data_IF_517624089146
#
_entry.id   IF_517624089146
#
_cell.length_a   1.000
_cell.length_b   1.000
_cell.length_c   1.000
_cell.angle_alpha   90.00
_cell.angle_beta   90.00
_cell.angle_gamma   90.00
#
_symmetry.space_group_name_H-M   'P 1'
#
loop_
_entity.id
_entity.type
_entity.pdbx_description
1 polymer ?
#
# COMPACT_ATOMS: atom_id res chain seq x y z
N UNK A 1 -22.09 15.36 -1.15
CA UNK A 1 -21.37 15.05 -0.38
C UNK A 1 -20.92 15.27 1.20
N UNK A 2 -21.99 15.34 2.23
CA UNK A 2 -21.78 15.91 3.44
C UNK A 2 -20.41 15.36 3.79
N UNK A 3 -19.86 15.39 4.76
CA UNK A 3 -18.30 15.69 5.42
C UNK A 3 -17.96 14.17 5.91
N UNK A 4 -19.51 13.29 6.35
CA UNK A 4 -19.28 11.96 6.88
C UNK A 4 -19.11 10.92 5.67
N UNK A 5 -20.21 11.47 4.95
CA UNK A 5 -19.90 10.13 3.38
C UNK A 5 -18.49 10.51 2.32
N UNK A 6 -17.89 11.78 2.72
CA UNK A 6 -16.39 11.82 2.94
C UNK A 6 -15.51 11.10 3.12
N UNK A 7 -15.33 11.25 4.50
CA UNK A 7 -14.59 10.38 5.43
C UNK A 7 -14.86 8.78 5.10
N UNK A 8 -16.23 8.27 4.60
CA UNK A 8 -15.97 7.09 4.00
C UNK A 8 -15.60 6.65 2.75
N UNK A 9 -15.77 7.62 1.72
CA UNK A 9 -14.98 7.89 0.82
C UNK A 9 -13.23 7.15 1.14
N UNK A 10 -12.68 8.09 1.98
CA UNK A 10 -11.38 7.75 2.11
C UNK A 10 -11.30 6.07 2.52
N UNK A 11 -11.87 5.92 3.52
CA UNK A 11 -12.10 4.47 4.22
C UNK A 11 -12.25 3.32 2.98
N UNK A 12 -13.24 3.48 2.65
CA UNK A 12 -13.19 2.97 1.41
C UNK A 12 -11.76 2.63 0.46
N UNK A 13 -11.70 3.58 -0.13
CA UNK A 13 -10.31 3.66 -0.76
C UNK A 13 -9.07 3.14 0.21
N UNK A 14 -9.18 3.61 0.83
CA UNK A 14 -8.19 2.56 2.24
C UNK A 14 -7.97 0.60 1.81
N UNK A 15 -9.60 0.43 1.84
CA UNK A 15 -9.91 -1.34 2.11
C UNK A 15 -9.89 -1.40 0.60
N UNK A 16 -10.15 -0.81 -0.41
CA UNK A 16 -10.40 -1.02 -1.69
C UNK A 16 -8.63 -1.04 -2.43
N UNK A 17 -8.12 -0.40 -2.01
CA UNK A 17 -6.26 -0.26 -2.16
C UNK A 17 -5.59 -1.42 -1.76
N UNK A 18 -6.11 -1.91 -0.42
CA UNK A 18 -5.15 -3.29 0.11
C UNK A 18 -6.18 -4.47 -0.40
N UNK A 19 -7.04 -4.46 -0.86
CA UNK A 19 -7.70 -5.48 -1.49
C UNK A 19 -7.35 -5.71 -2.49
N UNK A 20 -7.34 -5.08 -3.74
CA UNK A 20 -6.44 -4.79 -4.57
C UNK A 20 -5.11 -5.65 -4.52
N UNK A 21 -4.17 -5.22 -3.90
CA UNK A 21 -2.62 -5.98 -2.96
C UNK A 21 -3.11 -7.35 -3.29
N UNK A 22 -3.64 -7.82 -2.98
CA UNK A 22 -3.71 -9.47 -2.93
C UNK A 22 -4.77 -10.33 -3.80
N UNK A 23 -6.00 -9.20 -4.34
CA UNK A 23 -6.07 -9.74 -5.84
C UNK A 23 -5.41 -9.82 -7.12
N UNK A 24 -4.47 -9.00 -7.15
CA UNK A 24 -3.42 -9.20 -7.69
C UNK A 24 -2.14 -9.53 -7.75
N UNK A 25 -1.94 -10.68 -8.34
CA UNK A 25 -0.43 -11.82 -8.15
C UNK A 25 0.41 -11.03 -8.71
N UNK A 26 1.32 -10.45 -7.53
CA UNK A 26 2.32 -9.53 -7.75
C UNK A 26 3.53 -10.53 -7.17
N UNK A 27 4.64 -11.05 -8.37
CA UNK A 27 5.53 -11.71 -8.43
C UNK A 27 5.98 -12.00 -7.03
N UNK A 28 6.34 -12.87 -5.90
CA UNK A 28 7.17 -12.67 -4.90
C UNK A 28 6.46 -12.12 -3.51
N UNK A 29 5.28 -11.71 -3.55
CA UNK A 29 3.95 -11.15 -2.96
C UNK A 29 3.14 -11.92 -2.73
N UNK A 30 2.19 -11.79 -1.81
CA UNK A 30 0.81 -12.24 -0.82
C UNK A 30 -0.11 -12.44 -1.80
N UNK A 31 -1.05 -13.37 -2.53
CA UNK A 31 -1.90 -13.13 -3.20
C UNK A 31 -3.21 -13.88 -2.89
N UNK A 32 -4.30 -14.26 -3.27
CA UNK A 32 -5.60 -14.94 -3.05
C UNK A 32 -4.94 -16.25 -3.30
N UNK A 33 -4.63 -16.24 -5.12
CA UNK A 33 -3.83 -17.82 -5.33
C UNK A 33 -2.74 -18.08 -4.88
N UNK A 34 -2.10 -17.55 -3.68
CA UNK A 34 -0.42 -17.66 -3.45
C UNK A 34 0.06 -17.16 -2.65
N UNK A 35 0.09 -18.04 -1.18
CA UNK A 35 0.53 -18.08 -0.12
C UNK A 35 2.28 -17.27 -0.32
N UNK A 36 2.73 -17.01 0.83
CA UNK A 36 4.23 -16.76 0.91
C UNK A 36 4.46 -15.92 2.54
N UNK A 37 5.92 -15.76 2.88
CA UNK A 37 6.50 -15.58 4.14
C UNK A 37 5.53 -16.03 5.22
N UNK A 38 5.05 -16.82 5.40
CA UNK A 38 3.92 -17.19 6.52
C UNK A 38 3.18 -16.30 6.62
N UNK A 39 2.37 -15.80 5.51
CA UNK A 39 1.19 -15.42 5.49
C UNK A 39 0.21 -15.78 3.95
N UNK A 40 -0.84 -15.53 4.15
CA UNK A 40 -1.95 -15.66 3.47
C UNK A 40 -2.97 -14.00 3.20
N UNK A 41 -3.66 -14.05 1.84
CA UNK A 41 -4.10 -12.91 2.01
C UNK A 41 -5.35 -12.58 2.42
N UNK A 42 -6.34 -13.57 3.33
CA UNK A 42 -6.78 -13.45 4.22
C UNK A 42 -6.14 -12.36 5.41
N UNK A 43 -5.14 -12.86 6.42
CA UNK A 43 -4.44 -11.72 7.18
C UNK A 43 -4.28 -10.11 6.82
N UNK A 44 -3.87 -10.32 4.96
CA UNK A 44 -4.07 -8.67 4.85
C UNK A 44 -5.34 -7.88 4.83
N UNK A 45 -6.34 -8.95 4.59
CA UNK A 45 -7.51 -8.30 4.27
C UNK A 45 -8.12 -7.99 5.68
N UNK A 46 -8.08 -8.75 6.52
CA UNK A 46 -8.55 -8.84 8.03
C UNK A 46 -7.40 -7.57 8.47
N UNK A 47 -6.33 -7.05 8.68
CA UNK A 47 -5.56 -6.48 8.89
C UNK A 47 -6.20 -4.54 8.06
N UNK A 48 -6.22 -5.01 6.84
CA UNK A 48 -7.02 -3.65 6.64
C UNK A 48 -8.49 -3.52 6.96
N UNK A 49 -9.41 -4.65 7.14
CA UNK A 49 -10.76 -4.41 7.45
C UNK A 49 -10.61 -3.47 9.06
N UNK A 50 -9.73 -4.64 9.79
CA UNK A 50 -8.90 -3.41 10.95
C UNK A 50 -8.98 -2.62 11.08
N UNK A 51 -7.51 -1.77 10.50
CA UNK A 51 -7.23 -0.38 10.34
C UNK A 51 -7.80 0.61 9.90
N UNK A 52 -9.38 0.53 9.07
CA UNK A 52 -9.80 1.03 8.23
C UNK A 52 -9.99 2.36 9.06
N UNK A 53 -10.81 2.35 10.37
CA UNK A 53 -11.18 3.40 11.12
C UNK A 53 -10.67 4.00 11.81
N UNK A 54 -9.07 3.26 11.98
CA UNK A 54 -8.04 4.03 13.09
C UNK A 54 -6.85 5.27 11.85
N UNK A 55 -7.17 4.33 10.57
CA UNK A 55 -6.16 5.39 9.92
C UNK A 55 -6.92 6.53 9.27
N UNK A 56 -8.60 6.43 8.94
CA UNK A 56 -9.12 7.14 8.58
C UNK A 56 -9.50 8.61 9.90
N UNK A 57 -9.24 8.03 11.28
CA UNK A 57 -10.03 8.39 12.25
C UNK A 57 -10.11 10.17 12.22
N UNK A 58 -11.17 10.97 12.39
CA UNK A 58 -11.54 11.80 12.01
C UNK A 58 -10.53 12.98 12.89
N UNK A 59 -9.85 14.38 12.41
CA UNK A 59 -9.32 14.63 13.61
C UNK A 59 -7.63 14.39 14.44
N UNK A 60 -7.57 12.59 14.63
CA UNK A 60 -7.05 12.06 15.19
C UNK A 60 -5.22 12.47 14.27
N UNK A 61 -4.15 12.65 14.75
CA UNK A 61 -3.19 13.19 14.58
C UNK A 61 -2.28 11.88 13.52
N UNK A 62 -1.21 12.37 12.81
CA UNK A 62 -0.99 10.95 11.93
C UNK A 62 -0.37 9.86 12.61
N UNK A 63 0.56 10.36 13.70
CA UNK A 63 1.04 9.05 14.41
C UNK A 63 -0.10 8.13 15.46
N UNK A 64 -0.90 8.86 15.79
CA UNK A 64 -2.03 8.36 16.68
C UNK A 64 -2.90 6.81 15.58
N UNK A 65 -3.14 7.79 13.93
CA UNK A 65 -3.47 6.59 13.34
C UNK A 65 -2.51 5.38 13.12
N UNK A 66 -1.50 5.81 13.24
CA UNK A 66 -0.69 4.89 12.55
C UNK A 66 0.10 4.05 13.84
N UNK A 67 -0.66 4.32 14.84
CA UNK A 67 -0.60 3.36 16.05
C UNK A 67 -1.85 2.70 16.12
N UNK A 68 -2.74 3.21 16.44
CA UNK A 68 -3.97 2.89 16.43
C UNK A 68 -4.03 1.65 15.02
N UNK A 69 -4.35 1.81 14.20
CA UNK A 69 -4.39 1.11 12.76
C UNK A 69 -3.39 -0.07 12.88
N UNK A 70 -1.86 -0.01 13.08
CA UNK A 70 -1.36 -0.97 13.07
C UNK A 70 -1.19 -2.03 14.50
N UNK A 71 -1.61 -1.43 15.61
CA UNK A 71 -2.23 -2.41 16.75
C UNK A 71 -3.61 -3.24 16.23
N UNK A 72 -4.63 -2.63 15.71
CA UNK A 72 -5.85 -3.51 15.40
C UNK A 72 -5.38 -4.34 14.15
N UNK A 73 -4.49 -4.16 13.40
CA UNK A 73 -3.70 -5.08 12.46
C UNK A 73 -3.39 -6.34 13.05
N UNK A 74 -2.33 -6.34 14.19
CA UNK A 74 -1.94 -7.15 14.42
C UNK A 74 -2.52 -7.97 15.12
N UNK A 75 -3.39 -7.26 16.07
CA UNK A 75 -4.58 -7.86 16.59
C UNK A 75 -5.44 -9.12 15.55
N UNK A 76 -5.80 -8.85 14.63
CA UNK A 76 -6.77 -9.34 13.95
C UNK A 76 -5.85 -10.56 13.14
N UNK A 77 -4.24 -9.79 12.37
CA UNK A 77 -4.15 -11.10 11.56
C UNK A 77 -2.89 -11.95 12.34
N UNK A 78 -2.45 -11.43 13.69
CA UNK A 78 -1.57 -12.31 14.45
C UNK A 78 0.00 -12.13 13.99
N UNK A 79 0.04 -11.19 12.63
CA UNK A 79 1.17 -10.89 12.17
C UNK A 79 1.41 -9.50 11.35
N UNK A 80 2.46 -9.03 10.90
CA UNK A 80 2.75 -7.71 10.53
C UNK A 80 2.33 -8.11 8.41
N UNK A 81 1.51 -7.60 8.47
CA UNK A 81 1.10 -7.67 6.81
C UNK A 81 1.03 -6.08 6.39
N UNK A 82 0.98 -4.99 6.96
CA UNK A 82 0.53 -3.72 6.21
C UNK A 82 1.21 -2.26 6.99
N UNK A 83 2.32 -2.72 7.89
CA UNK A 83 3.23 -1.52 8.22
C UNK A 83 3.59 -0.71 6.83
N UNK A 84 3.89 -0.77 6.47
CA UNK A 84 4.54 -0.17 5.24
C UNK A 84 3.29 0.63 4.80
N UNK A 85 2.39 0.19 4.01
CA UNK A 85 1.13 0.40 4.10
C UNK A 85 0.27 1.44 5.19
N UNK A 86 0.10 0.99 6.12
CA UNK A 86 -0.41 2.11 7.23
C UNK A 86 0.86 3.34 7.53
N UNK A 87 2.16 3.43 7.19
CA UNK A 87 2.77 4.76 7.50
C UNK A 87 2.53 5.60 6.14
N UNK A 88 2.61 4.83 4.83
CA UNK A 88 2.53 5.51 3.69
C UNK A 88 0.87 5.78 3.81
N UNK A 89 0.03 5.66 4.26
CA UNK A 89 -1.38 6.05 4.22
C UNK A 89 -2.17 6.58 5.36
N UNK A 90 -1.27 6.82 6.41
CA UNK A 90 -2.01 7.67 7.22
C UNK A 90 -1.58 8.98 6.98
N UNK A 91 -0.25 9.66 6.86
CA UNK A 91 -0.34 10.68 6.15
C UNK A 91 -1.54 11.60 4.76
N UNK A 92 -1.47 10.48 4.13
CA UNK A 92 -2.27 10.67 2.93
C UNK A 92 -3.85 10.84 3.81
N UNK A 93 -4.20 9.86 4.33
CA UNK A 93 -5.79 10.11 5.08
C UNK A 93 -5.71 11.35 5.80
N UNK A 94 -4.76 11.84 6.53
CA UNK A 94 -5.13 12.95 6.80
C UNK A 94 -4.99 14.38 6.22
N UNK A 95 -4.24 14.39 5.57
CA UNK A 95 -4.56 15.02 4.19
C UNK A 95 -5.33 15.13 3.37
N UNK A 96 -6.32 14.22 3.01
CA UNK A 96 -7.31 13.84 2.30
C UNK A 96 -8.92 14.60 2.95
N UNK A 97 -8.49 14.02 4.14
CA UNK A 97 -9.77 14.86 5.19
C UNK A 97 -10.24 15.93 5.35
N UNK A 98 -9.02 17.24 5.42
CA UNK A 98 -8.62 18.68 5.32
C UNK A 98 -9.06 19.05 4.13
N UNK A 99 -8.29 18.18 2.78
CA UNK A 99 -7.88 19.05 1.28
C UNK A 99 -9.99 18.36 0.96
N UNK A 100 -10.39 17.27 1.25
CA UNK A 100 -11.81 16.84 0.72
C UNK A 100 -12.98 18.21 1.45
N UNK A 101 -12.78 18.05 2.97
CA UNK A 101 -13.43 19.41 3.49
C UNK A 101 -13.85 20.56 2.53
N UNK A 102 -12.15 20.96 1.46
CA UNK A 102 -12.26 22.11 1.05
C UNK A 102 -12.64 22.27 -0.16
N UNK A 103 -12.09 21.10 -1.23
CA UNK A 103 -12.40 21.16 -2.38
C UNK A 103 -12.89 20.16 -3.09
N UNK A 104 -14.30 20.03 -3.51
CA UNK A 104 -14.79 18.84 -4.02
C UNK A 104 -14.12 17.84 -4.87
N UNK A 105 -13.82 18.57 -6.02
CA UNK A 105 -12.47 18.24 -6.48
C UNK A 105 -11.78 18.56 -6.86
N UNK A 106 -10.53 17.66 -5.63
CA UNK A 106 -8.85 18.38 -5.75
C UNK A 106 -8.69 18.08 -7.09
N UNK A 107 -7.09 18.37 -7.15
CA UNK A 107 -6.25 17.75 -8.47
C UNK A 107 -4.73 16.89 -7.56
N UNK A 108 -3.83 16.37 -8.12
CA UNK A 108 -2.98 15.72 -7.72
C UNK A 108 -2.21 16.83 -6.85
N UNK A 109 -1.81 17.92 -7.86
CA UNK A 109 -1.22 19.38 -7.13
C UNK A 109 -2.05 20.04 -5.75
N UNK A 110 -3.19 20.17 -5.39
CA UNK A 110 -3.64 20.14 -4.21
C UNK A 110 -3.15 19.18 -3.20
N UNK A 111 -3.56 17.71 -3.76
CA UNK A 111 -3.30 16.76 -2.79
C UNK A 111 -1.75 16.73 -2.54
N UNK A 112 -0.48 17.20 -3.37
CA UNK A 112 0.88 17.17 -3.05
C UNK A 112 0.62 18.98 -1.62
N UNK A 113 0.14 19.95 -2.18
CA UNK A 113 0.38 20.94 -1.11
C UNK A 113 -0.25 20.40 0.15
N UNK A 114 -1.75 19.80 0.10
CA UNK A 114 -1.84 19.34 1.38
C UNK A 114 -1.63 18.14 2.44
N UNK A 115 -0.83 17.19 1.64
CA UNK A 115 0.43 16.33 2.15
C UNK A 115 1.41 16.99 2.54
N UNK A 116 1.95 18.09 2.04
CA UNK A 116 3.27 19.10 2.86
C UNK A 116 2.65 19.89 4.19
N UNK A 117 1.64 20.51 4.06
CA UNK A 117 1.17 20.78 5.23
C UNK A 117 0.92 19.96 6.49
N UNK A 118 0.49 18.56 5.99
CA UNK A 118 0.90 17.40 7.07
C UNK A 118 1.93 17.10 7.58
N UNK A 119 2.70 16.92 6.62
CA UNK A 119 4.37 16.44 7.14
C UNK A 119 5.16 17.41 7.61
N UNK A 120 4.39 19.00 7.35
CA UNK A 120 5.31 19.50 8.05
C UNK A 120 4.79 20.22 9.52
N UNK A 121 3.77 19.88 9.95
CA UNK A 121 3.12 19.38 11.28
C UNK A 121 3.12 18.45 11.93
N UNK A 122 4.12 17.52 11.29
CA UNK A 122 4.22 16.00 12.36
C UNK A 122 5.29 16.84 13.37
N UNK A 123 5.23 16.18 14.86
CA UNK A 123 6.17 16.38 15.91
C UNK A 123 6.54 15.22 16.27
N UNK A 124 7.04 15.30 17.49
CA UNK A 124 7.82 14.18 18.71
C UNK A 124 6.33 12.92 19.34
N UNK A 125 5.53 13.78 19.05
CA UNK A 125 4.58 12.54 20.06
C UNK A 125 4.16 12.07 18.48
N UNK A 126 3.80 12.22 17.44
CA UNK A 126 3.74 11.45 16.20
C UNK A 126 5.21 10.49 15.94
N UNK A 127 6.09 11.02 16.05
CA UNK A 127 7.26 10.11 15.66
C UNK A 127 6.94 8.78 17.08
N UNK A 128 7.08 9.07 18.28
CA UNK A 128 6.58 8.34 19.35
C UNK A 128 5.78 6.92 19.07
N UNK A 129 4.97 7.69 18.76
CA UNK A 129 3.43 6.85 18.11
C UNK A 129 3.54 5.56 17.33
N UNK A 130 4.76 6.30 16.09
CA UNK A 130 5.25 5.61 14.89
C UNK A 130 6.46 4.31 15.18
N UNK A 131 6.70 5.04 16.38
CA UNK A 131 8.44 4.12 16.64
C UNK A 131 7.85 3.12 17.48
N UNK A 132 6.57 3.42 18.28
CA UNK A 132 5.65 2.09 18.94
C UNK A 132 4.88 1.16 18.58
N UNK A 133 4.48 1.54 17.12
CA UNK A 133 3.72 0.62 15.93
C UNK A 133 4.88 -0.21 15.32
N UNK A 134 6.27 0.48 15.19
CA UNK A 134 6.95 -0.22 14.11
C UNK A 134 7.71 -0.93 15.34
N UNK A 135 7.70 -0.90 16.24
CA UNK A 135 8.18 -1.96 16.97
C UNK A 135 7.51 -2.84 17.50
N UNK A 136 5.78 -2.57 17.99
CA UNK A 136 4.65 -3.70 17.68
C UNK A 136 4.56 -4.55 16.69
N UNK A 137 5.00 -4.44 15.38
CA UNK A 137 4.40 -4.38 14.25
C UNK A 137 6.29 -5.77 13.48
N UNK A 138 7.71 -4.95 14.21
CA UNK A 138 8.65 -5.55 14.54
C UNK A 138 9.21 -6.67 13.30
N UNK A 139 8.87 -5.79 12.41
CA UNK A 139 9.60 -5.89 11.03
C UNK A 139 11.10 -6.21 11.14
N UNK A 140 11.01 -7.01 9.61
CA UNK A 140 12.02 -8.04 9.71
C UNK A 140 13.29 -7.07 9.02
N UNK A 141 14.80 -6.85 9.33
CA UNK A 141 15.74 -6.26 8.75
C UNK A 141 16.15 -5.19 9.25
N UNK A 142 15.39 -4.37 10.33
CA UNK A 142 15.24 -3.04 10.91
C UNK A 142 17.17 -2.72 11.12
N UNK A 143 17.77 -3.68 11.64
CA UNK A 143 19.47 -3.61 12.17
C UNK A 143 19.07 -2.75 13.50
N UNK A 144 20.08 -1.52 13.62
CA UNK A 144 20.34 -1.09 14.48
C UNK A 144 20.26 0.57 13.78
N UNK A 145 20.22 1.40 14.19
CA UNK A 145 19.98 2.53 13.63
C UNK A 145 20.75 3.76 14.65
N UNK A 146 21.94 3.51 14.61
CA UNK A 146 22.71 4.48 15.34
C UNK A 146 22.65 6.06 16.24
N UNK A 147 21.36 6.59 15.07
CA UNK A 147 21.04 7.67 15.59
C UNK A 147 19.18 7.94 16.07
N UNK A 148 18.91 6.98 15.87
CA UNK A 148 17.16 6.95 16.53
C UNK A 148 16.55 5.22 16.07
N UNK A 149 17.33 5.04 16.97
CA UNK A 149 16.36 3.12 17.30
C UNK A 149 15.25 3.45 17.62
N UNK A 150 14.34 2.24 16.69
CA UNK A 150 12.68 2.47 16.54
C UNK A 150 12.39 1.79 18.72
N UNK A 151 13.47 0.99 18.73
CA UNK A 151 13.35 0.44 20.24
C UNK A 151 13.55 1.36 21.01
N UNK A 152 14.04 3.01 21.06
CA UNK A 152 13.97 3.85 22.06
C UNK A 152 12.52 5.09 21.86
N UNK A 153 12.61 5.90 22.77
CA UNK A 153 12.37 7.17 22.54
C UNK A 153 12.20 8.32 21.36
N UNK A 154 11.87 8.62 20.63
CA UNK A 154 12.44 9.54 19.65
C UNK A 154 13.05 11.15 20.56
N UNK A 155 13.78 11.08 19.79
CA UNK A 155 14.12 12.80 20.21
C UNK A 155 14.31 13.49 18.95
N UNK A 156 13.60 12.97 17.84
CA UNK A 156 13.32 14.21 16.70
C UNK A 156 11.56 14.10 16.67
N UNK A 157 11.30 15.08 15.56
CA UNK A 157 9.88 14.69 14.47
C UNK A 157 9.88 13.51 13.77
N UNK A 158 8.81 12.91 13.69
CA UNK A 158 8.30 11.87 12.77
C UNK A 158 9.41 12.25 11.09
N UNK A 159 9.34 13.39 10.43
CA UNK A 159 9.63 13.82 9.45
C UNK A 159 11.25 13.70 9.24
N UNK A 160 11.75 14.31 10.35
CA UNK A 160 13.37 14.06 10.82
C UNK A 160 14.19 12.41 10.58
N UNK A 161 13.04 11.87 11.86
CA UNK A 161 13.39 10.46 11.91
C UNK A 161 13.62 9.90 10.42
N UNK A 162 12.65 10.13 9.66
CA UNK A 162 12.11 9.30 8.04
C UNK A 162 13.27 9.95 7.36
N UNK A 163 13.67 11.24 7.24
CA UNK A 163 14.64 11.81 6.33
C UNK A 163 15.90 11.33 6.99
N UNK A 164 16.13 10.96 7.92
CA UNK A 164 17.71 10.17 8.65
C UNK A 164 17.75 8.78 7.64
N UNK A 165 16.33 8.20 7.17
CA UNK A 165 16.64 7.21 6.75
C UNK A 165 16.12 6.54 5.05
N UNK A 166 16.38 8.07 4.57
CA UNK A 166 15.20 8.11 3.15
C UNK A 166 16.12 7.47 2.28
N UNK A 167 17.69 7.31 2.50
CA UNK A 167 18.46 6.86 1.35
C UNK A 167 18.16 4.96 1.34
N UNK A 168 17.92 4.32 2.53
CA UNK A 168 17.87 2.91 2.89
C UNK A 168 16.50 2.65 2.67
N UNK A 169 15.71 3.29 3.01
CA UNK A 169 14.26 2.89 2.96
C UNK A 169 13.34 3.88 1.76
N UNK A 170 12.64 3.40 1.34
CA UNK A 170 11.79 4.17 0.69
C UNK A 170 10.41 4.30 1.19
N UNK A 171 9.62 3.77 1.92
CA UNK A 171 8.72 4.70 2.70
C UNK A 171 9.25 5.69 3.46
N UNK A 172 10.19 5.99 4.43
CA UNK A 172 10.91 6.79 4.29
C UNK A 172 11.42 8.16 3.60
N UNK A 173 11.59 7.38 2.42
CA UNK A 173 12.12 8.59 0.88
C UNK A 173 10.71 8.84 0.79
N UNK A 174 9.11 8.95 0.92
CA UNK A 174 8.33 9.36 0.95
C UNK A 174 7.88 10.56 1.48
N UNK A 175 8.37 10.22 3.05
CA UNK A 175 8.11 11.53 3.68
C UNK A 175 9.23 12.67 3.57
N UNK A 176 10.64 12.01 3.22
CA UNK A 176 11.40 13.25 2.81
C UNK A 176 11.53 13.67 1.82
N UNK A 177 10.74 13.60 0.64
CA UNK A 177 9.96 13.80 -1.00
C UNK A 177 8.84 14.18 -0.87
N UNK A 178 8.33 14.64 0.22
CA UNK A 178 6.58 14.69 0.29
C UNK A 178 5.59 13.81 -0.65
N UNK A 179 6.19 12.70 -0.50
CA UNK A 179 5.64 11.67 -1.73
C UNK A 179 5.54 12.11 -2.99
N UNK A 180 6.63 12.34 -3.52
CA UNK A 180 6.65 12.78 -4.84
C UNK A 180 6.92 11.36 -6.12
N UNK A 181 7.04 9.83 -5.32
CA UNK A 181 7.64 8.73 -6.09
C UNK A 181 5.69 8.58 -5.92
N UNK A 182 4.68 8.49 -5.53
CA UNK A 182 3.81 7.99 -4.81
C UNK A 182 2.46 8.89 -5.73
N UNK A 183 2.58 10.13 -5.16
CA UNK A 183 1.63 11.10 -6.13
C UNK A 183 1.94 11.47 -7.43
N UNK A 184 3.45 11.45 -7.77
CA UNK A 184 3.88 11.27 -8.85
C UNK A 184 3.74 10.46 -9.87
N UNK A 185 5.18 9.64 -10.01
CA UNK A 185 5.36 8.55 -10.37
C UNK A 185 4.52 7.64 -10.61
N UNK A 186 3.75 7.14 -9.57
CA UNK A 186 2.94 5.79 -9.04
C UNK A 186 1.94 6.33 -9.96
N UNK A 187 1.23 7.72 -9.77
CA UNK A 187 -0.20 7.70 -10.10
C UNK A 187 0.03 8.25 -11.62
N UNK A 188 0.81 8.14 -12.46
CA UNK A 188 1.66 8.24 -14.22
C UNK A 188 1.62 6.83 -14.11
N UNK A 189 2.29 6.28 -13.18
CA UNK A 189 2.09 4.35 -13.96
C UNK A 189 0.98 3.55 -14.11
N UNK A 190 0.24 3.82 -13.35
CA UNK A 190 -1.45 3.71 -12.99
C UNK A 190 -2.28 4.24 -13.80
N UNK A 191 -1.92 5.38 -14.20
CA UNK A 191 -3.22 6.15 -15.33
C UNK A 191 -2.40 5.88 -17.02
N UNK A 192 -1.18 5.56 -17.13
CA UNK A 192 -1.03 4.86 -18.08
C UNK A 192 -1.37 3.29 -18.63
N UNK A 193 -0.98 2.47 -17.75
CA UNK A 193 -1.85 1.36 -17.73
C UNK A 193 -3.69 1.16 -17.57
N UNK A 194 -4.18 2.26 -16.46
CA UNK A 194 -5.88 2.37 -17.43
C UNK A 194 -6.22 2.80 -18.65
N UNK A 195 -5.27 3.87 -19.49
CA UNK A 195 -5.30 4.01 -20.22
C UNK A 195 -6.61 5.18 -20.60
N UNK A 196 -7.32 5.01 -21.41
CA UNK A 196 -8.57 6.44 -21.73
C UNK A 196 -10.03 5.49 -21.53
N UNK A 197 -10.28 4.27 -21.94
CA UNK A 197 -10.95 3.75 -22.04
C UNK A 197 -12.17 3.04 -20.78
N UNK A 198 -13.06 1.82 -20.31
CA UNK A 198 -13.79 1.97 -19.50
C UNK A 198 -12.72 1.18 -18.68
N UNK A 199 -13.08 1.28 -17.37
CA UNK A 199 -12.00 0.33 -16.38
C UNK A 199 -13.15 -0.09 -15.46
N UNK A 200 -12.87 -2.00 -15.92
CA UNK A 200 -13.34 -3.03 -15.64
C UNK A 200 -12.43 -3.94 -14.46
N UNK A 201 -12.63 -4.84 -13.88
CA UNK A 201 -11.78 -5.81 -12.68
C UNK A 201 -10.33 -6.15 -13.39
N UNK A 202 -10.35 -7.05 -15.23
CA UNK A 202 -9.34 -7.22 -15.89
C UNK A 202 -8.19 -5.60 -15.54
N UNK A 203 -8.42 -5.07 -16.66
CA UNK A 203 -7.92 -3.45 -16.51
C UNK A 203 -7.62 -3.33 -15.28
N UNK A 204 -8.05 -3.10 -14.31
CA UNK A 204 -7.55 -2.58 -12.90
C UNK A 204 -6.69 -3.58 -12.44
N UNK A 205 -6.71 -4.88 -12.43
CA UNK A 205 -5.68 -6.01 -11.95
C UNK A 205 -4.28 -5.71 -12.77
N UNK A 206 -4.95 -5.33 -14.31
CA UNK A 206 -3.54 -5.29 -14.77
C UNK A 206 -2.48 -3.85 -14.76
N UNK A 207 -3.85 -2.92 -14.60
CA UNK A 207 -2.81 -1.78 -13.87
C UNK A 207 -2.21 -1.50 -12.46
N UNK A 208 -2.79 -2.62 -11.88
CA UNK A 208 -2.03 -2.38 -10.45
C UNK A 208 -1.01 -3.00 -10.66
N UNK A 209 -0.57 -4.15 -11.57
CA UNK A 209 0.72 -5.07 -11.50
C UNK A 209 1.38 -3.89 -12.40
N UNK A 210 1.07 -3.21 -13.46
CA UNK A 210 2.06 -2.18 -14.00
C UNK A 210 2.53 -1.51 -13.43
N UNK A 211 1.82 -0.96 -11.81
CA UNK A 211 1.86 0.40 -11.13
C UNK A 211 3.38 -0.28 -10.47
N UNK A 212 3.36 -1.35 -9.90
CA UNK A 212 3.93 -1.94 -9.08
C UNK A 212 5.34 -2.55 -10.01
N UNK A 213 5.35 -3.27 -10.98
CA UNK A 213 6.39 -3.47 -11.83
C UNK A 213 7.40 -1.75 -12.01
N UNK A 214 6.32 -0.91 -12.22
CA UNK A 214 7.15 0.47 -12.01
C UNK A 214 8.02 0.25 -11.07
N UNK A 215 7.24 0.69 -10.05
CA UNK A 215 8.24 0.77 -8.81
C UNK A 215 9.39 -0.43 -8.73
N UNK A 216 8.82 -1.67 -8.87
CA UNK A 216 10.48 -2.41 -8.54
C UNK A 216 11.23 -2.29 -9.84
N UNK A 217 11.00 -1.93 -10.84
CA UNK A 217 12.15 -1.31 -11.87
C UNK A 217 12.50 -0.30 -11.89
N UNK A 218 11.81 0.69 -10.82
CA UNK A 218 12.63 2.03 -10.80
C UNK A 218 13.56 2.00 -9.57
N UNK A 219 13.32 1.47 -8.70
CA UNK A 219 14.29 1.28 -7.71
C UNK A 219 14.35 0.17 -7.02
N UNK A 220 15.47 -0.36 -6.16
CA UNK A 220 15.84 -1.20 -5.11
C UNK A 220 14.69 -1.38 -3.89
N UNK A 221 13.85 -2.28 -4.48
CA UNK A 221 12.92 -3.14 -3.04
C UNK A 221 13.47 -3.17 -1.44
N UNK A 222 12.84 -2.18 -0.99
CA UNK A 222 14.14 -1.76 0.82
C UNK A 222 13.80 -2.96 1.66
N UNK A 223 12.42 -4.00 1.15
CA UNK A 223 12.03 -5.11 2.17
C UNK A 223 13.03 -6.03 1.66
N UNK A 224 13.51 -6.22 0.69
CA UNK A 224 14.19 -6.86 -0.33
C UNK A 224 15.60 -6.80 -0.16
N UNK A 225 15.97 -5.64 -0.11
CA UNK A 225 17.53 -5.02 0.36
C UNK A 225 17.62 -4.93 2.04
N UNK A 226 16.78 -5.02 2.99
CA UNK A 226 16.76 -5.08 4.35
C UNK A 226 17.11 -6.38 4.67
N UNK A 227 16.43 -7.79 4.09
CA UNK A 227 16.33 -9.12 4.50
C UNK A 227 17.55 -9.60 3.43
N UNK A 228 17.86 -9.25 2.61
CA UNK A 228 18.70 -9.85 1.77
C UNK A 228 19.88 -9.09 1.35
N UNK A 229 20.13 -7.87 1.20
CA UNK A 229 20.96 -6.90 0.78
C UNK A 229 20.71 -6.65 -0.70
N UNK A 230 21.33 -5.06 -0.48
CA UNK A 230 20.90 -4.41 -2.13
C UNK A 230 21.46 -4.51 -2.98
N UNK A 231 22.46 -6.18 -3.03
CA UNK A 231 22.51 -6.93 -4.59
C UNK A 231 21.31 -7.53 -5.12
N UNK A 232 21.01 -8.44 -4.15
CA UNK A 232 19.90 -8.86 -4.59
C UNK A 232 18.83 -7.91 -4.94
N UNK A 233 18.35 -6.79 -4.42
CA UNK A 233 17.26 -5.91 -4.32
C UNK A 233 17.77 -5.33 -5.74
N UNK A 234 18.66 -4.93 -6.18
CA UNK A 234 19.20 -4.27 -7.19
C UNK A 234 18.86 -5.41 -8.98
N UNK A 235 19.51 -6.79 -8.53
CA UNK A 235 18.48 -7.85 -9.81
C UNK A 235 17.75 -7.86 -9.78
N UNK A 236 16.58 -7.96 -8.38
CA UNK A 236 15.10 -8.13 -8.91
C UNK A 236 14.89 -7.03 -9.36
N UNK A 237 15.02 -5.67 -9.16
CA UNK A 237 15.30 -4.57 -9.99
C UNK A 237 15.27 -4.88 -11.29
N UNK A 238 16.38 -4.89 -11.84
CA UNK A 238 17.24 -5.62 -13.24
C UNK A 238 15.96 -6.55 -14.18
N UNK A 239 15.49 -7.49 -13.36
CA UNK A 239 14.24 -8.37 -13.81
C UNK A 239 13.33 -7.80 -14.18
N UNK A 240 12.66 -6.89 -12.86
CA UNK A 240 11.54 -6.01 -13.14
C UNK A 240 11.58 -5.11 -14.23
N UNK A 241 12.41 -4.75 -14.78
CA UNK A 241 12.78 -4.09 -15.67
C UNK A 241 12.31 -4.30 -17.04
N UNK A 242 13.02 -5.97 -17.49
CA UNK A 242 12.97 -6.44 -18.19
C UNK A 242 10.94 -6.74 -18.21
N UNK A 243 10.34 -7.16 -17.40
CA UNK A 243 9.32 -7.29 -17.70
C UNK A 243 8.57 -6.28 -17.49
N UNK A 244 8.32 -5.09 -17.20
CA UNK A 244 7.84 -3.73 -17.08
C UNK A 244 7.94 -3.35 -18.58
N UNK A 245 9.18 -3.47 -19.85
CA UNK A 245 9.46 -3.16 -20.92
C UNK A 245 8.67 -3.73 -21.49
N UNK A 246 7.85 -5.08 -21.49
CA UNK A 246 6.96 -5.78 -22.17
C UNK A 246 5.63 -5.28 -22.67
N UNK A 247 5.02 -5.21 -24.13
CA UNK A 247 3.92 -4.59 -24.07
C UNK A 247 2.99 -5.64 -23.48
N UNK A 248 2.99 -6.77 -23.43
CA UNK A 248 1.94 -7.99 -22.97
C UNK A 248 2.72 -8.90 -21.82
N UNK A 249 2.02 -9.29 -20.60
CA UNK A 249 2.86 -9.87 -19.89
C UNK A 249 2.31 -11.55 -19.82
N UNK A 250 2.91 -12.35 -20.19
CA UNK A 250 2.73 -13.83 -20.41
C UNK A 250 2.03 -13.87 -18.38
N UNK A 251 0.89 -14.90 -18.58
CA UNK A 251 0.54 -15.45 -17.14
C UNK A 251 1.90 -16.60 -16.88
N UNK A 252 2.15 -17.18 -17.50
CA UNK A 252 2.56 -18.72 -17.68
C UNK A 252 4.15 -18.02 -16.71
N UNK A 253 4.81 -17.09 -17.87
CA UNK A 253 6.11 -16.79 -17.33
C UNK A 253 5.85 -15.95 -15.84
N UNK A 254 5.01 -15.23 -15.44
CA UNK A 254 4.52 -14.43 -14.31
C UNK A 254 4.91 -15.43 -13.20
N UNK A 255 3.93 -15.82 -13.49
CA UNK A 255 3.55 -17.24 -12.57
C UNK A 255 5.29 -17.97 -11.90
N UNK A 256 5.97 -18.35 -13.26
CA UNK A 256 7.12 -19.00 -12.59
C UNK A 256 8.00 -18.25 -12.24
N UNK A 257 8.15 -16.77 -12.36
CA UNK A 257 8.90 -15.88 -11.66
C UNK A 257 8.39 -15.72 -10.29
N UNK A 258 7.09 -15.49 -10.22
CA UNK A 258 6.49 -15.67 -8.94
C UNK A 258 7.06 -16.77 -7.70
N UNK A 259 7.00 -17.74 -8.30
CA UNK A 259 7.25 -19.23 -7.89
C UNK A 259 8.84 -19.40 -7.44
N UNK A 260 9.07 -18.97 -8.57
CA UNK A 260 10.93 -18.57 -8.28
C UNK A 260 11.13 -17.47 -6.61
N UNK A 261 10.87 -16.26 -6.90
CA UNK A 261 11.09 -15.53 -5.89
C UNK A 261 10.51 -15.93 -4.69
N UNK A 262 9.51 -16.64 -4.49
CA UNK A 262 8.77 -17.26 -2.91
C UNK A 262 9.76 -18.56 -2.94
N UNK A 263 10.36 -19.05 -3.55
CA UNK A 263 11.12 -20.30 -3.16
C UNK A 263 12.29 -19.93 -2.72
N UNK A 264 13.02 -18.67 -3.37
CA UNK A 264 14.07 -18.37 -2.34
C UNK A 264 13.73 -17.43 -1.44
N UNK A 265 12.77 -17.08 -1.05
CA UNK A 265 12.54 -16.12 0.18
C UNK A 265 12.09 -14.65 -0.37
N UNK A 266 12.45 -14.11 -1.01
CA UNK A 266 12.45 -13.07 -1.59
C UNK A 266 10.97 -12.53 -1.95
N UNK A 267 10.52 -11.08 -0.80
CA UNK A 267 9.43 -10.37 -1.32
C UNK A 267 9.64 -8.90 -1.23
N UNK A 268 9.46 -8.41 -2.66
CA UNK A 268 9.02 -7.31 -2.89
C UNK A 268 7.76 -6.13 -2.17
N UNK A 269 8.46 -6.30 -0.97
CA UNK A 269 7.49 -5.99 -0.31
C UNK A 269 7.14 -3.92 -0.63
N UNK A 270 8.04 -3.05 -0.25
CA UNK A 270 8.14 -2.15 -0.16
C UNK A 270 7.31 -1.47 -1.72
N UNK A 271 7.29 -2.15 -2.64
CA UNK A 271 7.29 -1.87 -3.77
C UNK A 271 5.68 -2.14 -3.59
N UNK A 272 4.89 -3.15 -3.24
CA UNK A 272 3.89 -3.30 -2.88
C UNK A 272 3.31 -2.57 -2.24
N UNK A 273 3.83 -2.16 -1.09
CA UNK A 273 3.43 -0.73 -0.21
C UNK A 273 3.20 0.35 -0.84
N UNK A 274 4.11 0.81 -1.59
CA UNK A 274 3.86 1.72 -2.60
C UNK A 274 2.79 2.02 -3.40
N UNK A 275 2.19 0.68 -4.37
CA UNK A 275 1.61 0.22 -5.24
C UNK A 275 -0.06 0.62 -3.87
N UNK A 276 -0.35 0.35 -2.95
CA UNK A 276 -0.85 0.08 -2.26
C UNK A 276 -1.46 1.41 -2.13
N UNK A 277 -0.45 2.56 -1.60
CA UNK A 277 -0.08 3.85 -1.11
C UNK A 277 -1.06 4.59 -2.49
N UNK A 278 -0.19 4.29 -3.89
CA UNK A 278 -0.91 5.10 -5.40
C UNK A 278 -2.32 4.74 -5.41
N UNK A 279 -2.79 3.56 -5.21
CA UNK A 279 -3.85 2.82 -5.03
C UNK A 279 -4.89 4.01 -4.64
N UNK A 280 -4.62 4.04 -3.18
CA UNK A 280 -5.06 4.29 -2.02
C UNK A 280 -5.57 6.61 -2.45
N UNK A 281 -4.39 6.65 -3.11
CA UNK A 281 -4.25 8.34 -3.24
C UNK A 281 -5.56 8.45 -4.54
N UNK A 282 -5.35 7.67 -5.77
CA UNK A 282 -5.88 7.63 -6.73
C UNK A 282 -7.55 7.24 -6.32
N UNK A 283 -7.88 6.50 -5.88
CA UNK A 283 -9.01 6.36 -5.44
C UNK A 283 -10.11 7.61 -4.58
N UNK A 284 -9.22 7.92 -3.49
CA UNK A 284 -9.26 9.47 -2.78
C UNK A 284 -9.32 10.57 -3.67
N UNK A 285 -8.69 10.58 -4.68
CA UNK A 285 -8.53 11.80 -5.74
C UNK A 285 -10.38 11.33 -6.81
N UNK A 286 -10.18 10.33 -7.37
CA UNK A 286 -11.24 9.90 -7.87
C UNK A 286 -12.11 8.86 -7.80
N UNK A 287 -13.37 8.99 -6.93
CA UNK A 287 -13.83 8.08 -6.28
C UNK A 287 -14.50 7.43 -7.34
N UNK A 288 -14.71 7.26 -8.21
CA UNK A 288 -15.27 6.78 -9.45
C UNK A 288 -14.80 5.28 -9.90
N UNK A 289 -13.30 5.11 -9.21
CA UNK A 289 -12.40 3.93 -9.20
C UNK A 289 -13.24 2.44 -8.30
N UNK A 290 -14.07 3.23 -7.15
CA UNK A 290 -14.37 2.72 -6.25
C UNK A 290 -15.82 1.65 -6.71
N UNK A 291 -16.27 1.86 -7.96
CA UNK A 291 -17.50 1.34 -8.23
C UNK A 291 -16.89 0.05 -9.53
N UNK A 292 -15.53 0.08 -9.46
CA UNK A 292 -15.19 -1.14 -10.43
C UNK A 292 -15.20 -2.14 -9.04
N UNK A 293 -16.11 -2.86 -9.70
CA UNK A 293 -16.65 -4.61 -8.50
C UNK A 293 -15.66 -5.18 -8.51
N UNK A 294 -14.63 -5.71 -7.49
CA UNK A 294 -13.84 -6.46 -7.60
C UNK A 294 -14.57 -7.76 -6.51
N UNK A 295 -14.15 -9.29 -6.98
CA UNK A 295 -15.84 -10.01 -6.59
C UNK A 295 -16.78 -10.07 -7.19
N UNK A 296 -16.83 -10.95 -8.12
CA UNK A 296 -17.96 -11.36 -8.00
C UNK A 296 -17.92 -12.70 -7.51
N UNK A 297 -19.33 -12.44 -6.40
CA UNK A 297 -19.30 -13.64 -5.23
C UNK A 297 -19.45 -15.08 -6.21
N UNK A 298 -18.13 -15.79 -5.88
CA UNK A 298 -18.79 -17.05 -6.64
C UNK A 298 -19.72 -17.43 -5.65
N UNK A 299 -20.22 -17.12 -4.77
CA UNK A 299 -21.39 -17.40 -3.94
C UNK A 299 -22.68 -17.62 -5.07
N UNK A 300 -22.52 -16.28 -5.56
CA UNK A 300 -24.25 -16.23 -6.52
C UNK A 300 -24.04 -16.91 -7.74
N UNK A 301 -23.01 -17.37 -8.23
CA UNK A 301 -23.10 -18.50 -9.43
C UNK A 301 -23.16 -19.84 -8.80
N UNK A 302 -23.27 -20.04 -7.49
CA UNK A 302 -23.40 -21.61 -6.87
C UNK A 302 -24.76 -21.46 -6.47
N UNK A 303 -25.64 -20.22 -6.06
CA UNK A 303 -26.50 -20.71 -5.18
C UNK A 303 -27.78 -20.41 -6.86
N UNK A 304 -27.45 -20.22 -8.03
CA UNK A 304 -28.16 -20.56 -9.30
C UNK A 304 -28.22 -21.76 -9.86
N UNK A 305 -27.23 -22.75 -9.58
CA UNK A 305 -27.32 -24.14 -10.04
C UNK A 305 -27.93 -24.79 -9.40
N UNK A 306 -28.09 -24.37 -7.85
CA UNK A 306 -28.84 -25.37 -6.75
C UNK A 306 -30.67 -25.52 -7.26
N UNK A 307 -30.83 -23.73 -7.60
CA UNK A 307 -32.51 -23.80 -7.48
C UNK A 307 -32.90 -24.40 -8.84
N UNK A 308 -31.88 -24.74 -9.62
CA UNK A 308 -32.52 -25.30 -11.04
C UNK A 308 -32.96 -26.70 -11.09
N UNK A 309 -31.88 -27.11 -9.70
CA UNK A 309 -31.93 -28.71 -9.84
C UNK A 309 -33.44 -29.45 -9.00
N UNK A 310 -33.71 -28.84 -8.38
CA UNK A 310 -35.07 -29.22 -7.61
C UNK A 310 -36.19 -28.80 -8.62
N UNK A 311 -36.68 -28.08 -9.66
CA UNK A 311 -37.75 -28.33 -10.51
C UNK A 311 -37.76 -29.15 -12.11
N UNK A 312 -36.75 -30.59 -11.28
CA UNK A 312 -37.03 -31.69 -12.42
C UNK A 312 -37.23 -32.55 -11.65
#
# INVERSE_FOLDING_TARGET
>A
MTPDTRIDTITDAFVWACTLDVLCAKPGNVSIGARGHGMTARHFLASAQAARYAITARGAPVGERIERAVSMSMAAAGCNTNLGIVLLCAPLAHAFENLLCMRPTPTVHDAHVALRATLSRLDLADASAAYRAIALANPGGLGEAPSQNVGTAPTVDLLCAMSLARDRDSIARQYANGFADVLGYGLSQLRAALGCGPVDEPCLLQAVLRTWLGFLSHWPDSHIARKHGIALARKVTQDARTWHARATLDPIELAAWDTALKRDGINPGTSADLTVATLFAAASLDPSLLRVRCFESESEARAGSLDIAIES
#
